data_IF_888006611615
#
_entry.id   IF_888006611615
#
_cell.length_a   1.000
_cell.length_b   1.000
_cell.length_c   1.000
_cell.angle_alpha   90.00
_cell.angle_beta   90.00
_cell.angle_gamma   90.00
#
_symmetry.space_group_name_H-M   'P 1'
#
loop_
_entity.id
_entity.type
_entity.pdbx_description
1 polymer ?
#
# COMPACT_ATOMS: atom_id res chain seq x y z
N UNK A 1 -14.26 15.75 8.77
CA UNK A 1 -14.81 15.22 7.35
C UNK A 1 -14.86 13.61 7.38
N UNK A 2 -15.66 12.56 6.92
CA UNK A 2 -15.89 11.53 6.37
C UNK A 2 -15.13 11.04 5.32
N UNK A 3 -14.01 10.21 4.62
CA UNK A 3 -13.52 10.28 4.12
C UNK A 3 -13.66 7.96 3.69
N UNK A 4 -14.02 7.82 4.39
CA UNK A 4 -14.46 6.30 4.21
C UNK A 4 -15.02 5.70 2.70
N UNK A 5 -14.34 4.88 2.28
CA UNK A 5 -14.94 4.27 1.06
C UNK A 5 -15.08 2.58 0.99
N UNK A 6 -15.51 2.27 0.42
CA UNK A 6 -15.97 0.76 0.03
C UNK A 6 -15.74 0.58 -1.82
N UNK A 7 -14.43 -0.23 -1.91
CA UNK A 7 -13.90 -1.67 -2.49
C UNK A 7 -14.35 -2.87 -2.78
N UNK A 8 -15.08 -3.22 -3.40
CA UNK A 8 -15.79 -4.61 -3.43
C UNK A 8 -16.21 -5.09 -2.21
N UNK A 9 -15.34 -5.89 -1.09
CA UNK A 9 -15.77 -6.45 0.34
C UNK A 9 -15.33 -5.33 1.39
N UNK A 10 -14.04 -5.03 0.65
CA UNK A 10 -13.04 -4.26 1.47
C UNK A 10 -13.83 -2.53 2.08
N UNK A 11 -13.01 -2.45 2.84
CA UNK A 11 -13.81 -0.80 3.96
C UNK A 11 -12.23 -0.11 4.15
N UNK A 12 -12.05 0.87 3.34
CA UNK A 12 -11.31 1.72 3.27
C UNK A 12 -10.92 3.18 4.34
N UNK A 13 -10.58 3.56 5.13
CA UNK A 13 -10.41 4.33 5.91
C UNK A 13 -10.13 5.56 5.52
N UNK A 14 -10.24 5.59 3.86
CA UNK A 14 -9.85 7.02 2.79
C UNK A 14 -9.08 6.44 1.62
N UNK A 15 -9.30 7.04 0.74
CA UNK A 15 -9.52 6.78 -0.60
C UNK A 15 -7.54 6.87 -1.37
N UNK A 16 -6.88 7.46 -0.30
CA UNK A 16 -5.52 7.45 -0.51
C UNK A 16 -4.53 6.05 -0.37
N UNK A 17 -4.14 5.43 -1.89
CA UNK A 17 -3.37 4.41 -1.14
C UNK A 17 -1.99 4.97 -2.58
N UNK A 18 -1.16 3.71 -2.17
CA UNK A 18 0.16 3.91 -2.77
C UNK A 18 0.48 2.85 -3.56
N UNK A 19 0.54 2.50 -4.89
CA UNK A 19 0.40 2.00 -5.73
C UNK A 19 1.76 0.88 -5.96
N UNK A 20 1.60 -0.22 -6.38
CA UNK A 20 2.02 -1.95 -6.36
C UNK A 20 3.81 -1.21 -6.88
N UNK A 21 4.65 -1.24 -6.54
CA UNK A 21 6.09 -1.25 -6.69
C UNK A 21 6.85 -0.28 -6.46
N UNK A 22 6.01 0.91 -5.43
CA UNK A 22 6.25 2.57 -5.26
C UNK A 22 6.43 2.18 -4.11
N UNK A 23 6.30 1.53 -3.31
CA UNK A 23 6.54 1.76 -2.14
C UNK A 23 7.10 0.34 -0.83
N UNK A 24 7.32 -0.54 -1.96
CA UNK A 24 8.40 -1.72 -1.20
C UNK A 24 7.21 -2.47 -0.59
N UNK A 25 7.47 -2.87 1.02
CA UNK A 25 6.89 -3.38 2.03
C UNK A 25 5.88 -2.28 2.84
N UNK A 26 6.54 -0.53 2.62
CA UNK A 26 6.47 0.05 3.56
C UNK A 26 7.36 0.52 4.60
N UNK A 27 7.89 -0.70 4.92
CA UNK A 27 9.28 -0.31 6.06
C UNK A 27 10.24 1.06 5.79
N UNK A 28 10.49 0.95 4.63
CA UNK A 28 11.44 2.35 4.26
C UNK A 28 11.19 3.49 4.64
N UNK A 29 9.77 3.46 4.33
CA UNK A 29 9.18 4.95 4.18
C UNK A 29 8.63 5.61 6.35
N UNK A 30 8.51 4.72 6.83
CA UNK A 30 8.24 4.57 8.19
C UNK A 30 8.95 6.15 8.77
N UNK A 31 9.52 6.50 8.44
CA UNK A 31 10.17 7.88 8.41
C UNK A 31 10.07 8.95 7.99
N UNK A 32 8.97 8.58 7.11
CA UNK A 32 8.56 10.00 6.10
C UNK A 32 7.39 9.81 6.11
N UNK A 33 6.88 8.74 5.80
CA UNK A 33 4.88 8.81 6.54
C UNK A 33 4.28 7.88 7.27
N UNK A 34 3.45 8.08 8.01
CA UNK A 34 2.55 7.15 9.11
C UNK A 34 1.85 6.28 8.18
N UNK A 35 2.50 5.15 7.63
CA UNK A 35 1.71 4.06 6.97
C UNK A 35 0.74 3.60 7.02
N UNK A 36 -0.08 3.70 8.43
CA UNK A 36 -1.15 3.04 9.53
C UNK A 36 -2.40 4.49 8.75
N UNK A 37 -1.76 5.73 8.65
CA UNK A 37 -2.90 6.64 7.56
C UNK A 37 -3.48 6.32 6.74
N UNK A 38 -2.50 5.81 5.39
CA UNK A 38 -2.88 5.15 4.18
C UNK A 38 -4.30 4.66 4.49
N UNK A 39 -4.92 4.66 3.20
CA UNK A 39 -6.39 3.75 2.96
C UNK A 39 -5.82 2.37 2.36
N UNK A 40 -4.89 2.37 1.66
CA UNK A 40 -4.28 1.15 1.15
C UNK A 40 -2.42 1.11 0.88
N UNK A 41 -1.97 -0.41 1.27
CA UNK A 41 -0.83 -0.49 0.35
C UNK A 41 -0.48 -1.64 -0.37
N UNK A 42 -0.42 -1.77 -2.02
CA UNK A 42 -0.18 -2.22 -2.54
C UNK A 42 1.33 -2.90 -2.67
N UNK A 43 1.39 -3.85 -2.54
CA UNK A 43 3.05 -4.18 -2.10
C UNK A 43 3.57 -4.38 -3.37
N UNK A 44 5.33 -4.95 -3.38
CA UNK A 44 5.39 -5.59 -4.37
C UNK A 44 5.10 -6.75 -5.08
N UNK A 45 5.13 -7.02 -6.44
CA UNK A 45 4.70 -7.76 -6.99
C UNK A 45 5.60 -8.99 -6.15
N UNK A 46 4.82 -9.74 -6.13
CA UNK A 46 5.55 -11.40 -5.15
C UNK A 46 5.27 -12.31 -6.53
N UNK A 47 6.63 -12.87 -6.79
CA UNK A 47 6.47 -14.15 -7.83
C UNK A 47 6.89 -15.54 -6.80
N UNK A 48 6.29 -16.56 -7.60
CA UNK A 48 6.84 -18.04 -6.89
C UNK A 48 8.23 -18.19 -6.59
N UNK A 49 9.35 -18.26 -7.65
CA UNK A 49 10.80 -17.90 -7.17
C UNK A 49 11.27 -16.69 -6.70
N UNK A 50 12.36 -16.39 -6.25
CA UNK A 50 12.78 -14.97 -6.08
C UNK A 50 13.70 -14.33 -7.28
N UNK A 51 13.46 -12.97 -7.68
CA UNK A 51 13.80 -12.52 -8.77
C UNK A 51 14.80 -11.49 -8.40
N UNK A 52 16.04 -11.63 -9.32
CA UNK A 52 16.66 -9.96 -8.59
C UNK A 52 16.64 -8.75 -9.37
N UNK A 53 15.78 -9.08 -11.17
CA UNK A 53 15.53 -7.80 -11.30
C UNK A 53 15.74 -7.74 -12.86
N UNK A 54 16.26 -6.81 -13.41
CA UNK A 54 16.49 -6.55 -14.76
C UNK A 54 17.88 -5.66 -14.40
#
# INVERSE_FOLDING_TARGET
MDLGVTIGPLHLPNPVGVASGTFGYGQEYGELVDIGRLGALYTKAVTLEPREGN
#
